data_IF_593593901767
#
_entry.id   IF_593593901767
#
_cell.length_a   1.000
_cell.length_b   1.000
_cell.length_c   1.000
_cell.angle_alpha   90.00
_cell.angle_beta   90.00
_cell.angle_gamma   90.00
#
_symmetry.space_group_name_H-M   'P 1'
#
loop_
_entity.id
_entity.type
_entity.pdbx_description
1 polymer ?
#
# COMPACT_ATOMS: atom_id res chain seq x y z
N UNK A 1 -91.95 -26.67 1.44
CA UNK A 1 -90.96 -25.76 2.15
C UNK A 1 -89.76 -26.55 1.48
N UNK A 2 -89.58 -26.37 0.18
CA UNK A 2 -88.34 -26.61 -0.57
C UNK A 2 -87.40 -25.29 -0.82
N UNK A 3 -86.57 -24.95 0.59
CA UNK A 3 -85.39 -23.66 -0.22
C UNK A 3 -84.21 -24.04 -1.44
N UNK A 4 -84.18 -23.58 -2.29
CA UNK A 4 -83.70 -24.00 -3.37
C UNK A 4 -82.05 -23.16 -3.31
N UNK A 5 -81.40 -24.45 -3.50
CA UNK A 5 -80.13 -24.55 -3.25
C UNK A 5 -79.24 -23.77 -4.30
N UNK A 6 -79.97 -23.27 -5.62
CA UNK A 6 -79.09 -22.23 -6.57
C UNK A 6 -78.81 -21.16 -6.28
N UNK A 7 -79.40 -19.90 -5.19
CA UNK A 7 -78.59 -18.77 -5.30
C UNK A 7 -77.78 -18.23 -4.92
N UNK A 8 -76.69 -19.03 -3.96
CA UNK A 8 -75.25 -18.72 -3.50
C UNK A 8 -73.93 -18.66 -4.10
N UNK A 9 -73.88 -19.02 -5.85
CA UNK A 9 -72.66 -18.98 -6.50
C UNK A 9 -72.76 -18.08 -7.28
N UNK A 10 -73.17 -17.15 -7.01
CA UNK A 10 -73.37 -15.74 -7.96
C UNK A 10 -72.51 -14.49 -7.68
N UNK A 11 -71.93 -14.30 -6.52
CA UNK A 11 -71.40 -13.31 -6.21
C UNK A 11 -69.83 -13.09 -5.67
N UNK A 12 -69.17 -13.68 -6.39
CA UNK A 12 -67.09 -13.61 -6.41
C UNK A 12 -66.58 -13.72 -7.95
N UNK A 13 -67.48 -12.75 -9.01
CA UNK A 13 -65.63 -12.01 -8.87
C UNK A 13 -66.02 -10.91 -9.22
N UNK A 14 -65.59 -9.98 -7.87
CA UNK A 14 -65.43 -8.29 -8.10
C UNK A 14 -64.15 -8.24 -6.59
N UNK A 15 -63.16 -9.05 -6.68
CA UNK A 15 -63.00 -8.60 -5.50
C UNK A 15 -61.17 -9.48 -5.73
N UNK A 16 -60.23 -9.17 -6.94
CA UNK A 16 -58.94 -9.55 -7.60
C UNK A 16 -58.21 -8.43 -8.08
N UNK A 17 -58.67 -7.01 -7.67
CA UNK A 17 -57.92 -6.01 -9.23
C UNK A 17 -57.72 -5.15 -8.20
N UNK A 18 -57.19 -5.54 -6.69
CA UNK A 18 -57.02 -3.89 -6.27
C UNK A 18 -55.96 -3.97 -5.18
N UNK A 19 -55.12 -4.53 -5.76
CA UNK A 19 -53.72 -5.00 -4.98
C UNK A 19 -52.53 -4.66 -6.11
N UNK A 20 -52.06 -3.52 -6.84
CA UNK A 20 -51.37 -3.07 -6.93
C UNK A 20 -51.00 -1.67 -6.31
N UNK A 21 -50.62 -1.57 -5.85
CA UNK A 21 -50.32 -0.68 -4.85
C UNK A 21 -48.89 -0.02 -5.23
N UNK A 22 -48.35 1.07 -5.28
CA UNK A 22 -46.97 1.66 -5.55
C UNK A 22 -46.11 1.11 -4.56
N UNK A 23 -45.44 0.57 -5.66
CA UNK A 23 -44.04 -0.10 -5.36
C UNK A 23 -43.29 0.52 -4.34
N UNK A 24 -43.07 0.94 -3.32
CA UNK A 24 -42.31 1.53 -2.82
C UNK A 24 -40.61 0.90 -2.85
N UNK A 25 -40.25 1.38 -4.08
CA UNK A 25 -39.24 1.31 -4.35
C UNK A 25 -38.24 1.81 -3.18
N UNK A 26 -38.20 0.68 -2.63
CA UNK A 26 -37.04 1.21 -1.53
C UNK A 26 -35.55 1.75 -2.00
N UNK A 27 -35.44 2.75 -2.31
CA UNK A 27 -34.09 3.36 -2.76
C UNK A 27 -33.23 2.85 -1.93
N UNK A 28 -32.27 1.86 -2.73
CA UNK A 28 -31.28 1.52 -1.60
C UNK A 28 -30.43 2.36 -1.01
N UNK A 29 -30.13 2.57 0.25
CA UNK A 29 -29.40 3.55 0.84
C UNK A 29 -27.73 3.67 -0.01
N UNK A 30 -27.70 4.95 -0.41
CA UNK A 30 -26.36 4.86 -0.83
C UNK A 30 -25.19 4.46 -0.44
N UNK A 31 -24.17 3.73 -1.03
CA UNK A 31 -23.13 3.44 -0.06
C UNK A 31 -22.20 4.75 0.15
N UNK A 32 -20.99 4.65 1.25
CA UNK A 32 -21.44 3.39 2.46
C UNK A 32 -22.49 3.18 3.29
N UNK A 33 -23.43 2.57 3.91
CA UNK A 33 -24.34 2.03 4.66
C UNK A 33 -23.62 2.15 6.53
N UNK A 34 -22.74 1.83 6.54
CA UNK A 34 -21.69 1.75 7.63
C UNK A 34 -20.67 1.69 7.24
N UNK A 35 -20.20 1.79 8.87
CA UNK A 35 -17.98 2.31 8.48
C UNK A 35 -17.53 1.21 7.51
N UNK A 36 -16.41 1.73 6.97
CA UNK A 36 -15.85 0.83 6.13
C UNK A 36 -14.40 0.73 6.92
N UNK A 37 -13.92 -0.50 6.79
CA UNK A 37 -12.64 -1.52 7.33
C UNK A 37 -11.76 -1.14 6.12
N UNK A 38 -10.66 -0.46 6.21
CA UNK A 38 -9.46 -0.48 5.22
C UNK A 38 -8.30 -1.46 6.22
N UNK A 39 -8.15 -2.70 5.72
CA UNK A 39 -7.13 -3.49 5.73
C UNK A 39 -5.69 -3.19 5.60
N UNK A 40 -4.69 -2.87 6.08
CA UNK A 40 -3.55 -2.65 5.88
C UNK A 40 -2.61 -3.52 6.13
N UNK A 41 -1.95 -4.16 5.04
CA UNK A 41 -1.41 -5.66 5.12
C UNK A 41 0.00 -5.72 5.78
N UNK A 42 0.40 -4.39 6.55
CA UNK A 42 1.76 -4.62 7.46
C UNK A 42 1.55 -4.38 8.69
N UNK A 43 2.89 -4.29 9.92
CA UNK A 43 2.40 -3.85 11.23
C UNK A 43 1.94 -2.45 11.51
N UNK A 44 1.63 -1.57 12.56
CA UNK A 44 1.37 -0.37 12.63
C UNK A 44 2.70 0.18 12.71
N UNK A 45 2.36 1.63 12.94
CA UNK A 45 4.01 2.15 12.51
C UNK A 45 4.88 2.25 11.65
N UNK A 46 4.84 1.80 10.38
CA UNK A 46 4.96 2.01 9.45
C UNK A 46 4.58 3.28 8.55
N UNK A 47 5.43 3.46 7.26
CA UNK A 47 4.98 4.71 6.47
C UNK A 47 3.31 4.19 5.73
N UNK A 48 2.93 3.17 5.49
CA UNK A 48 1.92 2.81 4.94
C UNK A 48 0.80 2.59 6.08
N UNK A 49 0.75 2.79 7.33
CA UNK A 49 0.04 2.68 8.41
C UNK A 49 -0.44 3.90 8.89
N UNK A 50 0.77 5.20 9.22
CA UNK A 50 0.74 6.46 9.11
C UNK A 50 -0.19 6.57 7.80
N UNK A 51 -0.20 6.92 6.76
CA UNK A 51 -0.49 7.03 5.73
C UNK A 51 -2.18 6.75 5.80
N UNK A 52 -2.71 5.61 6.06
CA UNK A 52 -4.05 5.30 6.11
C UNK A 52 -4.87 5.91 7.11
N UNK A 53 -4.01 5.86 8.75
CA UNK A 53 -4.55 6.69 9.35
C UNK A 53 -4.45 8.31 9.24
N UNK A 54 -3.89 8.59 8.43
CA UNK A 54 -4.33 10.24 7.93
C UNK A 54 -5.07 10.69 6.80
N UNK A 55 -5.44 9.98 6.07
CA UNK A 55 -6.91 9.85 4.94
C UNK A 55 -8.24 9.62 5.76
N UNK A 56 -7.93 8.89 6.86
CA UNK A 56 -9.04 7.88 7.68
C UNK A 56 -10.05 8.69 7.92
N UNK A 57 -9.70 9.70 8.32
CA UNK A 57 -10.56 11.20 8.74
C UNK A 57 -11.48 11.99 7.84
N UNK A 58 -10.25 12.19 7.24
CA UNK A 58 -10.43 12.97 5.72
C UNK A 58 -12.02 12.53 5.01
N UNK A 59 -11.75 10.74 4.86
CA UNK A 59 -12.37 10.35 4.09
C UNK A 59 -13.88 10.37 4.56
N UNK A 60 -14.07 10.80 6.07
CA UNK A 60 -15.55 10.79 6.47
C UNK A 60 -16.38 11.99 5.78
N UNK A 61 -15.82 13.25 5.52
CA UNK A 61 -16.73 14.35 5.33
C UNK A 61 -17.52 13.76 3.83
N UNK A 62 -16.67 12.72 2.86
CA UNK A 62 -17.06 12.67 1.78
C UNK A 62 -17.86 11.50 1.41
N UNK A 63 -17.99 10.38 2.40
CA UNK A 63 -18.45 9.25 2.28
C UNK A 63 -19.47 9.44 3.86
N UNK A 64 -19.53 9.95 4.47
CA UNK A 64 -20.31 9.55 5.42
C UNK A 64 -20.71 8.99 6.89
N UNK A 65 -19.50 7.88 6.32
CA UNK A 65 -18.81 7.14 6.95
C UNK A 65 -17.83 6.39 7.75
N UNK A 66 -17.20 6.28 9.01
CA UNK A 66 -16.04 6.62 9.37
C UNK A 66 -15.01 5.05 8.69
N UNK A 67 -14.14 5.58 8.46
CA UNK A 67 -13.09 4.53 7.94
C UNK A 67 -12.59 4.14 8.84
N UNK A 68 -12.25 2.54 9.26
CA UNK A 68 -11.56 2.16 10.36
C UNK A 68 -10.32 1.31 9.81
N UNK A 69 -8.97 1.52 10.15
CA UNK A 69 -8.17 0.68 9.84
C UNK A 69 -7.97 0.09 10.56
N UNK A 70 -7.13 -1.44 9.95
CA UNK A 70 -7.09 -2.62 10.39
C UNK A 70 -6.05 -3.61 10.15
N UNK A 71 -4.89 -3.35 10.70
CA UNK A 71 -3.52 -3.87 10.25
C UNK A 71 -3.27 -5.80 10.34
N UNK A 72 -2.97 -6.23 9.58
CA UNK A 72 -2.91 -7.36 9.14
C UNK A 72 -1.87 -7.85 8.36
N UNK A 73 -0.84 -7.87 9.11
CA UNK A 73 0.44 -8.40 8.90
C UNK A 73 0.55 -9.41 8.41
N UNK A 74 2.02 -9.98 7.81
CA UNK A 74 2.59 -10.92 7.28
C UNK A 74 2.83 -11.06 5.68
N UNK A 75 3.56 -12.06 5.53
CA UNK A 75 4.06 -13.11 4.02
C UNK A 75 4.17 -11.55 3.44
N UNK A 76 4.68 -10.68 3.53
CA UNK A 76 5.22 -9.43 2.57
C UNK A 76 3.49 -8.99 2.38
N UNK A 77 2.96 -8.80 3.13
CA UNK A 77 1.82 -8.21 2.92
C UNK A 77 0.55 -9.34 2.61
N UNK A 78 1.07 -10.69 1.80
CA UNK A 78 0.20 -11.49 1.39
C UNK A 78 -1.25 -11.94 2.21
N UNK A 79 -0.93 -12.01 3.53
CA UNK A 79 -2.28 -12.05 4.70
C UNK A 79 -3.23 -11.28 4.56
N UNK A 80 -3.08 -10.05 4.76
CA UNK A 80 -3.84 -9.15 4.72
C UNK A 80 -4.39 -8.82 3.46
N UNK A 81 -3.57 -8.91 2.48
CA UNK A 81 -4.24 -8.95 1.03
C UNK A 81 -5.07 -10.08 1.07
N UNK A 82 -5.11 -10.98 1.21
CA UNK A 82 -5.91 -12.46 0.97
C UNK A 82 -6.88 -11.81 1.51
N UNK A 83 -6.92 -11.79 3.25
CA UNK A 83 -8.15 -11.25 3.92
C UNK A 83 -9.22 -10.19 3.35
N UNK A 84 -8.51 -9.49 2.17
CA UNK A 84 -9.29 -8.41 1.98
C UNK A 84 -9.95 -9.07 0.86
N UNK A 85 -9.12 -9.82 -0.13
CA UNK A 85 -9.97 -10.60 -0.95
C UNK A 85 -11.15 -11.51 -0.95
N UNK A 86 -11.12 -12.09 -0.21
CA UNK A 86 -12.37 -12.57 0.77
C UNK A 86 -13.20 -12.23 1.11
N UNK A 87 -13.51 -10.98 1.57
CA UNK A 87 -14.50 -10.08 1.65
C UNK A 87 -15.44 -10.06 0.87
N UNK A 88 -16.56 -10.07 0.94
CA UNK A 88 -17.80 -10.22 0.27
C UNK A 88 -19.03 -8.66 0.89
N UNK A 89 -18.28 -8.13 1.98
CA UNK A 89 -19.73 -7.53 2.46
C UNK A 89 -19.17 -5.97 2.35
N UNK A 90 -18.75 -5.70 0.79
CA UNK A 90 -18.59 -4.15 0.43
C UNK A 90 -18.60 -3.18 1.08
N UNK A 91 -17.96 -3.39 2.55
CA UNK A 91 -17.23 -2.24 3.24
C UNK A 91 -15.72 -2.79 3.72
N UNK A 92 -15.20 -3.59 2.98
CA UNK A 92 -13.56 -4.08 3.36
C UNK A 92 -12.99 -3.14 2.41
N UNK A 93 -12.17 -2.45 2.33
CA UNK A 93 -11.05 -1.89 1.11
C UNK A 93 -9.50 -2.57 1.87
N UNK A 94 -9.06 -2.28 0.87
CA UNK A 94 -7.19 -2.58 0.84
C UNK A 94 -6.49 -1.45 0.64
N UNK A 95 -5.52 -1.29 1.34
CA UNK A 95 -4.61 -0.49 1.10
C UNK A 95 -3.62 -0.64 1.17
N UNK A 96 -2.57 -1.20 -0.59
CA UNK A 96 -1.55 -1.62 -0.76
C UNK A 96 0.00 -1.11 -0.31
N UNK A 97 1.10 -1.58 -1.17
CA UNK A 97 2.28 -0.96 -1.30
C UNK A 97 2.80 -1.91 -2.29
N UNK A 98 3.45 -1.27 -2.96
CA UNK A 98 4.52 -1.64 -4.14
C UNK A 98 4.86 -3.25 -4.06
N UNK A 99 4.93 -3.42 -2.72
CA UNK A 99 4.70 -5.28 -2.65
C UNK A 99 3.49 -5.69 -3.50
N UNK A 100 2.56 -5.73 -3.25
CA UNK A 100 1.38 -5.91 -4.22
C UNK A 100 2.03 -6.29 -5.44
N UNK A 101 2.34 -5.33 -6.63
CA UNK A 101 2.84 -5.75 -7.77
C UNK A 101 4.18 -6.81 -7.91
N UNK A 102 4.91 -6.71 -6.92
CA UNK A 102 6.35 -7.73 -6.93
C UNK A 102 6.24 -9.37 -6.28
N UNK A 103 5.10 -9.27 -5.27
CA UNK A 103 4.18 -10.44 -4.61
C UNK A 103 4.39 -11.81 -5.57
N UNK A 104 3.90 -10.95 -6.64
CA UNK A 104 3.27 -12.34 -8.38
C UNK A 104 4.68 -12.93 -8.89
N UNK A 105 5.74 -11.85 -8.55
CA UNK A 105 6.94 -12.16 -8.66
C UNK A 105 8.05 -13.11 -8.30
N UNK A 106 7.96 -12.85 -6.61
CA UNK A 106 8.12 -13.21 -5.81
C UNK A 106 8.00 -14.97 -5.27
N UNK A 107 6.35 -14.73 -5.28
CA UNK A 107 5.48 -16.04 -4.69
C UNK A 107 4.73 -16.73 -5.99
N UNK A 108 4.94 -17.80 -6.44
CA UNK A 108 4.37 -18.49 -7.35
C UNK A 108 3.12 -19.01 -7.02
N UNK A 109 2.56 -19.12 -6.06
CA UNK A 109 1.18 -19.72 -5.26
C UNK A 109 0.61 -18.79 -3.88
N UNK A 110 0.02 -17.13 -4.51
CA UNK A 110 -0.65 -16.07 -4.12
C UNK A 110 -1.65 -17.07 -3.39
N UNK A 111 -2.49 -16.62 -2.83
CA UNK A 111 -3.49 -16.69 -2.24
C UNK A 111 -4.94 -15.77 -3.17
N UNK A 112 -4.20 -15.26 -3.62
CA UNK A 112 -5.11 -14.42 -4.25
C UNK A 112 -5.06 -14.01 -5.47
N UNK A 113 -5.86 -13.76 -6.67
CA UNK A 113 -5.27 -13.31 -8.00
C UNK A 113 -5.54 -11.73 -7.85
N UNK A 114 -4.58 -10.92 -8.03
CA UNK A 114 -4.53 -9.40 -8.07
C UNK A 114 -4.85 -8.70 -9.19
N UNK A 115 -5.39 -8.93 -10.19
CA UNK A 115 -6.30 -8.76 -11.49
C UNK A 115 -7.66 -9.26 -11.66
N UNK A 116 -7.70 -10.04 -11.02
CA UNK A 116 -9.29 -10.59 -10.37
C UNK A 116 -9.97 -10.33 -9.43
N UNK A 117 -9.38 -10.28 -8.30
CA UNK A 117 -9.95 -10.07 -7.30
C UNK A 117 -10.33 -8.85 -6.36
N UNK A 118 -9.23 -7.48 -6.88
CA UNK A 118 -9.22 -6.68 -7.15
C UNK A 118 -9.57 -5.61 -8.26
N UNK A 119 -10.09 -4.45 -7.87
CA UNK A 119 -10.25 -3.24 -8.88
C UNK A 119 -9.26 -2.05 -8.08
N UNK A 120 -9.10 -1.15 -8.46
CA UNK A 120 -8.32 -0.23 -8.68
C UNK A 120 -9.21 0.94 -8.28
N UNK A 121 -8.97 1.77 -7.01
CA UNK A 121 -9.40 3.12 -6.57
C UNK A 121 -8.68 4.29 -6.77
N UNK A 122 -7.96 4.41 -6.44
CA UNK A 122 -7.04 5.70 -6.41
C UNK A 122 -5.46 5.51 -6.40
N UNK A 123 -4.46 5.77 -6.71
CA UNK A 123 -2.91 6.34 -6.24
C UNK A 123 -3.13 6.93 -4.87
N UNK A 124 -2.52 6.91 -4.35
CA UNK A 124 -2.33 7.56 -2.96
C UNK A 124 -1.20 8.45 -2.83
N UNK A 125 0.21 7.80 -2.95
CA UNK A 125 0.90 8.65 -2.34
C UNK A 125 2.77 7.94 -2.54
N UNK A 126 3.47 8.38 -3.08
CA UNK A 126 5.24 7.90 -3.29
C UNK A 126 5.42 8.17 -1.80
N UNK A 127 6.19 7.46 -1.27
CA UNK A 127 6.82 7.35 0.59
C UNK A 127 8.24 7.29 -0.19
N UNK A 128 9.51 8.18 -0.26
CA UNK A 128 11.00 7.62 -1.24
C UNK A 128 11.35 6.95 0.49
N UNK A 129 12.00 5.95 -0.27
CA UNK A 129 12.79 5.48 0.87
C UNK A 129 14.53 6.09 0.73
N UNK A 130 15.34 5.60 1.79
CA UNK A 130 16.66 5.92 1.95
C UNK A 130 17.94 4.86 2.52
N UNK A 131 18.70 5.40 1.39
CA UNK A 131 19.90 4.10 2.03
C UNK A 131 20.44 5.03 3.41
N UNK A 132 20.22 4.81 4.85
CA UNK A 132 20.65 5.33 5.80
C UNK A 132 21.85 4.22 6.54
N UNK A 133 22.49 5.02 7.68
CA UNK A 133 23.62 4.43 8.18
C UNK A 133 23.64 5.11 9.54
N UNK A 134 24.37 4.51 10.54
CA UNK A 134 24.64 5.05 11.79
C UNK A 134 25.40 6.33 11.43
N UNK A 135 25.19 7.06 12.58
CA UNK A 135 26.01 8.49 12.14
C UNK A 135 27.31 8.38 12.10
N UNK A 136 28.06 7.50 12.86
CA UNK A 136 29.46 7.39 13.65
C UNK A 136 30.12 5.83 12.31
N UNK A 137 28.95 5.66 11.32
CA UNK A 137 29.68 4.55 10.16
C UNK A 137 30.62 5.06 9.43
N UNK A 138 31.93 4.70 9.24
CA UNK A 138 32.90 5.23 8.43
C UNK A 138 32.35 5.51 7.03
N UNK A 139 31.06 5.03 6.49
CA UNK A 139 30.35 4.85 4.84
C UNK A 139 29.72 6.27 5.06
N UNK A 140 30.25 7.36 4.22
CA UNK A 140 30.06 8.72 3.77
C UNK A 140 29.39 8.91 2.21
N UNK A 141 28.94 7.74 1.67
CA UNK A 141 28.29 7.25 -0.05
C UNK A 141 28.21 5.94 0.03
N UNK A 142 27.29 6.29 -0.95
CA UNK A 142 26.96 4.48 -1.36
C UNK A 142 28.17 3.81 -1.86
N UNK A 143 29.08 4.31 -2.64
CA UNK A 143 30.20 3.99 -2.79
C UNK A 143 31.37 3.16 -2.23
N UNK A 144 31.09 3.85 -0.73
CA UNK A 144 31.78 3.54 0.28
C UNK A 144 31.31 1.85 0.94
N UNK A 145 29.94 2.09 0.32
CA UNK A 145 29.11 0.52 0.91
C UNK A 145 29.33 -0.41 0.26
N UNK A 146 29.21 -0.35 -1.19
CA UNK A 146 29.67 -1.08 -2.33
C UNK A 146 30.90 -1.27 -2.23
N UNK A 147 32.26 -0.58 -1.73
CA UNK A 147 33.32 -0.97 -1.56
C UNK A 147 33.47 -2.49 0.09
N UNK A 148 33.05 -1.77 0.86
CA UNK A 148 32.93 -2.49 2.02
C UNK A 148 32.03 -4.06 1.86
N UNK A 149 31.00 -4.25 1.16
CA UNK A 149 30.43 -5.30 0.79
C UNK A 149 31.08 -6.27 -0.24
N UNK A 150 31.97 -5.84 -1.14
CA UNK A 150 32.64 -6.39 -2.05
C UNK A 150 34.54 -7.08 -1.39
N UNK A 151 34.35 -6.15 0.02
CA UNK A 151 36.12 -6.50 0.87
C UNK A 151 35.30 -8.21 1.64
N UNK A 152 34.24 -7.81 1.83
CA UNK A 152 33.60 -8.41 3.26
C UNK A 152 32.12 -9.18 2.47
N UNK A 153 32.02 -10.17 1.34
CA UNK A 153 31.13 -11.06 1.26
C UNK A 153 30.12 -11.53 2.19
N UNK A 154 28.61 -10.70 2.26
CA UNK A 154 27.57 -11.55 3.45
C UNK A 154 27.89 -11.08 4.41
N UNK A 155 28.49 -10.36 5.24
CA UNK A 155 28.80 -10.19 6.31
C UNK A 155 28.21 -9.05 6.83
N UNK A 156 28.69 -7.84 5.62
CA UNK A 156 27.17 -6.54 6.10
C UNK A 156 25.82 -6.45 6.36
N UNK A 157 25.16 -6.27 7.20
CA UNK A 157 23.95 -6.33 7.22
C UNK A 157 23.16 -5.03 6.99
N UNK A 158 21.76 -5.16 6.35
CA UNK A 158 20.33 -4.73 6.18
C UNK A 158 19.23 -4.87 6.91
N UNK A 159 18.61 -4.38 7.55
CA UNK A 159 18.14 -4.21 8.34
C UNK A 159 16.55 -4.14 7.42
N UNK A 160 15.09 -4.38 7.71
CA UNK A 160 14.36 -4.00 7.18
C UNK A 160 12.80 -4.07 8.09
N UNK A 161 11.70 -3.36 7.77
CA UNK A 161 10.40 -3.53 8.22
C UNK A 161 9.89 -5.05 8.28
N UNK A 162 10.61 -5.97 7.32
CA UNK A 162 9.70 -7.18 7.45
C UNK A 162 9.80 -7.33 5.99
N UNK A 163 10.09 -8.68 5.67
CA UNK A 163 10.39 -9.29 4.41
C UNK A 163 9.01 -9.09 3.36
N UNK A 164 9.11 -8.55 2.22
CA UNK A 164 8.17 -8.30 1.16
C UNK A 164 8.47 -7.02 1.13
N UNK A 165 8.38 -6.08 2.40
CA UNK A 165 8.55 -4.70 2.03
C UNK A 165 8.76 -3.87 1.26
N UNK A 166 8.81 -2.68 0.91
CA UNK A 166 9.50 -1.86 -0.04
C UNK A 166 11.10 -1.40 0.72
N UNK A 167 11.45 -1.93 1.87
CA UNK A 167 12.45 -1.82 1.88
C UNK A 167 13.48 -2.95 2.27
N UNK A 168 12.71 -4.21 2.47
CA UNK A 168 13.15 -5.41 1.77
C UNK A 168 13.93 -5.04 0.25
N UNK A 169 12.65 -4.67 -0.44
CA UNK A 169 13.14 -5.10 -1.87
C UNK A 169 13.92 -3.74 -1.79
N UNK A 170 14.22 -3.12 -0.91
CA UNK A 170 15.32 -1.64 -2.13
C UNK A 170 16.76 -2.17 -1.43
N UNK A 171 16.89 -2.90 -0.74
CA UNK A 171 18.13 -3.56 -0.30
C UNK A 171 18.60 -4.85 -1.10
N UNK A 172 17.48 -5.26 -1.80
CA UNK A 172 17.54 -6.68 -2.20
C UNK A 172 18.02 -6.45 -3.33
N UNK A 173 17.71 -4.99 -4.11
CA UNK A 173 18.01 -4.49 -5.38
C UNK A 173 19.21 -3.96 -5.34
N UNK A 174 19.45 -3.08 -4.92
CA UNK A 174 20.95 -2.39 -4.36
C UNK A 174 21.76 -3.53 -4.35
N UNK A 175 22.15 -4.88 -3.52
CA UNK A 175 22.54 -5.87 -3.45
C UNK A 175 23.15 -6.22 -4.92
N UNK A 176 21.58 -6.55 -5.81
CA UNK A 176 22.23 -7.08 -7.22
C UNK A 176 22.63 -6.22 -7.97
N UNK A 177 22.05 -5.11 -8.27
CA UNK A 177 22.53 -4.15 -8.95
C UNK A 177 23.73 -4.25 -8.84
N UNK A 178 24.41 -3.81 -7.68
CA UNK A 178 26.07 -3.34 -7.51
C UNK A 178 26.50 -4.86 -7.11
N UNK A 179 26.13 -5.79 -7.36
CA UNK A 179 26.57 -7.09 -7.71
C UNK A 179 27.73 -7.48 -6.49
N UNK A 180 26.80 -7.07 -5.05
CA UNK A 180 27.21 -6.85 -3.37
C UNK A 180 26.57 -8.15 -2.69
N UNK A 181 27.35 -8.75 -1.94
CA UNK A 181 26.39 -9.93 -0.62
C UNK A 181 26.20 -9.12 -0.24
N UNK A 182 24.75 -8.80 0.63
CA UNK A 182 24.33 -7.85 1.92
C UNK A 182 23.35 -8.94 2.69
N UNK A 183 23.77 -9.22 4.12
CA UNK A 183 22.75 -10.12 4.93
C UNK A 183 21.67 -9.53 5.36
N UNK A 184 20.30 -9.86 4.85
CA UNK A 184 18.76 -9.08 5.38
C UNK A 184 18.89 -9.63 7.01
N UNK A 185 18.36 -8.29 8.01
CA UNK A 185 17.73 -8.71 9.03
C UNK A 185 16.43 -8.03 9.39
N UNK A 186 15.35 -9.01 9.28
CA UNK A 186 14.11 -9.09 8.84
C UNK A 186 13.11 -8.09 10.50
N UNK A 187 12.86 -6.98 10.28
CA UNK A 187 11.93 -6.57 11.94
C UNK A 187 10.20 -6.88 11.63
N UNK A 188 9.72 -6.56 12.64
CA UNK A 188 8.32 -6.34 12.66
C UNK A 188 8.23 -4.84 12.76
N UNK A 189 8.69 -4.08 11.69
CA UNK A 189 8.28 -2.86 11.25
C UNK A 189 9.58 -1.88 11.64
N UNK A 190 9.63 -0.63 11.16
CA UNK A 190 10.34 0.38 11.05
C UNK A 190 11.20 0.93 12.70
N UNK A 191 10.46 0.97 13.45
CA UNK A 191 10.37 1.33 14.43
C UNK A 191 11.92 0.58 15.47
N UNK A 192 11.73 -1.06 15.40
CA UNK A 192 12.84 -1.67 16.23
C UNK A 192 13.89 -1.81 15.29
N UNK A 193 13.81 -1.97 13.93
CA UNK A 193 14.70 -1.94 12.94
C UNK A 193 15.64 -0.87 13.24
N UNK A 194 15.01 0.71 13.15
CA UNK A 194 16.08 1.95 13.56
C UNK A 194 16.59 2.13 14.34
N UNK A 195 15.70 1.50 15.82
CA UNK A 195 16.49 1.30 17.00
C UNK A 195 17.98 0.74 17.22
N UNK A 196 17.77 -0.38 16.73
CA UNK A 196 18.90 -1.30 16.14
C UNK A 196 20.15 -0.85 15.75
N UNK A 197 19.42 -0.08 14.37
CA UNK A 197 20.70 0.53 13.28
C UNK A 197 20.91 1.78 14.16
N UNK A 198 20.53 2.47 14.94
CA UNK A 198 21.03 3.87 15.89
C UNK A 198 22.10 3.32 16.36
N UNK A 199 22.09 1.11 17.48
CA UNK A 199 23.06 1.13 18.10
C UNK A 199 24.09 0.38 17.32
N UNK A 200 24.21 0.38 16.30
CA UNK A 200 25.20 0.13 15.15
C UNK A 200 24.78 -1.66 15.25
N UNK A 201 23.62 -2.12 15.73
CA UNK A 201 23.26 -3.55 15.33
C UNK A 201 23.28 -4.40 14.14
N UNK A 202 22.89 -3.25 13.56
CA UNK A 202 22.80 -3.53 11.88
C UNK A 202 23.41 -2.26 11.43
N UNK A 203 24.14 -2.73 10.03
CA UNK A 203 24.83 -1.88 9.27
C UNK A 203 24.20 -0.85 8.76
N UNK A 204 23.14 -0.92 8.07
CA UNK A 204 22.72 0.15 7.20
C UNK A 204 21.00 -0.45 6.84
N UNK A 205 20.31 0.44 6.37
CA UNK A 205 18.55 -0.11 6.00
C UNK A 205 18.63 1.04 5.05
N UNK A 206 17.37 0.53 4.26
CA UNK A 206 16.73 1.08 3.21
C UNK A 206 15.02 1.58 3.64
N UNK A 207 15.42 1.99 4.56
CA UNK A 207 13.69 3.23 5.53
C UNK A 207 13.07 4.36 5.08
N UNK A 208 11.98 4.19 4.70
CA UNK A 208 11.10 5.39 4.66
C UNK A 208 11.69 6.89 5.21
N UNK A 209 11.91 7.85 4.12
CA UNK A 209 11.81 8.93 4.39
C UNK A 209 10.77 9.74 6.22
N UNK A 210 9.87 9.03 6.02
CA UNK A 210 8.65 8.88 6.91
C UNK A 210 9.00 8.63 8.59
N UNK A 211 9.85 7.57 8.14
CA UNK A 211 10.19 6.72 9.48
C UNK A 211 11.54 7.05 10.20
N UNK A 212 12.37 7.36 9.52
CA UNK A 212 13.81 7.51 9.64
C UNK A 212 13.57 9.34 9.51
N UNK A 213 13.43 10.29 9.12
CA UNK A 213 13.29 11.72 9.15
C UNK A 213 13.09 12.56 10.85
N UNK A 214 13.09 11.44 12.22
CA UNK A 214 13.37 11.97 13.30
C UNK A 214 14.63 11.33 13.32
N UNK A 215 15.13 10.36 13.26
CA UNK A 215 16.14 9.86 13.38
C UNK A 215 17.79 10.99 12.96
N UNK A 216 17.24 11.24 11.21
CA UNK A 216 18.33 11.53 10.77
C UNK A 216 18.02 13.46 11.40
N UNK A 217 16.85 14.00 11.65
CA UNK A 217 16.88 14.79 11.95
C UNK A 217 18.09 15.64 13.84
N UNK A 218 17.70 14.22 14.60
CA UNK A 218 18.56 14.37 15.43
C UNK A 218 20.04 13.80 14.91
N UNK A 219 20.36 13.49 14.12
CA UNK A 219 21.63 13.62 14.06
C UNK A 219 22.35 12.32 14.05
N UNK A 220 21.31 11.42 14.69
CA UNK A 220 22.29 9.80 15.16
C UNK A 220 21.78 9.05 13.88
N UNK A 221 21.25 9.03 12.68
CA UNK A 221 21.53 8.40 11.30
C UNK A 221 21.65 9.19 10.56
N UNK A 222 22.81 9.12 9.39
CA UNK A 222 22.99 9.54 8.00
C UNK A 222 22.44 8.70 6.96
N UNK A 223 21.64 9.62 5.99
CA UNK A 223 21.42 9.62 4.47
C UNK A 223 22.46 9.64 3.65
N UNK A 224 22.57 8.42 2.94
CA UNK A 224 23.47 8.18 1.61
C UNK A 224 22.71 8.74 -0.02
N UNK A 225 21.78 8.01 0.07
CA UNK A 225 21.01 7.99 -0.94
C UNK A 225 19.58 7.98 -0.94
N UNK A 226 18.69 8.51 -1.96
CA UNK A 226 17.00 7.75 -2.15
C UNK A 226 17.23 6.92 -2.86
N UNK A 227 15.95 5.46 -2.98
CA UNK A 227 15.89 5.00 -3.85
C UNK A 227 15.39 5.49 -5.21
N UNK A 228 14.31 6.52 -5.27
CA UNK A 228 13.56 7.09 -6.13
C UNK A 228 14.36 7.19 -7.20
N UNK A 229 14.27 7.41 -8.56
CA UNK A 229 14.50 7.60 -9.72
C UNK A 229 14.68 8.79 -10.24
N UNK A 230 14.63 9.90 -9.49
CA UNK A 230 15.19 11.24 -9.21
C UNK A 230 14.99 11.38 -8.03
N UNK A 231 15.67 12.49 -7.64
CA UNK A 231 15.97 13.72 -6.12
C UNK A 231 14.29 13.66 -5.60
N UNK A 232 14.58 13.92 -4.73
CA UNK A 232 13.37 14.37 -3.47
C UNK A 232 13.31 15.87 -2.92
N UNK A 233 12.34 16.39 -3.51
CA UNK A 233 12.30 17.71 -2.84
C UNK A 233 12.64 17.95 -1.25
N UNK A 234 12.46 17.42 -0.41
CA UNK A 234 12.61 16.79 1.08
C UNK A 234 13.98 17.36 0.93
N UNK A 235 15.07 16.68 0.28
CA UNK A 235 16.63 16.12 0.62
C UNK A 235 17.28 16.36 -0.77
N UNK A 236 17.09 18.07 -1.41
CA UNK A 236 17.49 18.21 -3.11
C UNK A 236 18.85 17.68 -3.06
N UNK A 237 19.87 18.03 -1.77
CA UNK A 237 21.31 17.50 -1.98
C UNK A 237 21.28 16.25 -1.96
N UNK A 238 20.37 14.80 -1.45
CA UNK A 238 20.89 13.59 -1.80
C UNK A 238 20.99 13.25 -2.89
N UNK A 239 22.02 12.22 -3.56
CA UNK A 239 21.52 12.12 -4.83
C UNK A 239 20.78 10.50 -4.43
N UNK A 240 20.32 10.30 -6.25
CA UNK A 240 19.67 9.23 -6.12
C UNK A 240 20.51 7.86 -5.89
N UNK A 241 19.76 6.84 -5.75
CA UNK A 241 21.40 5.64 -5.95
C UNK A 241 22.18 5.12 -7.16
N UNK A 242 21.30 5.71 -8.78
CA UNK A 242 21.97 5.79 -9.87
C UNK A 242 22.93 6.64 -9.85
N UNK A 243 22.47 7.61 -9.75
CA UNK A 243 23.53 9.31 -9.75
C UNK A 243 24.28 8.75 -8.82
N UNK A 244 24.61 7.86 -7.72
CA UNK A 244 25.68 7.32 -6.75
C UNK A 244 26.40 5.72 -7.01
N UNK A 245 26.07 5.90 -8.57
CA UNK A 245 26.92 4.77 -9.21
C UNK A 245 26.31 3.40 -9.40
N UNK A 246 24.97 3.32 -8.62
CA UNK A 246 24.01 1.97 -9.08
C UNK A 246 23.32 1.85 -10.38
N UNK A 247 23.98 1.72 -11.37
CA UNK A 247 23.38 2.31 -12.45
C UNK A 247 22.22 1.00 -12.67
N UNK A 248 20.93 2.09 -13.26
CA UNK A 248 19.54 1.37 -13.33
C UNK A 248 18.63 1.12 -12.09
N UNK A 249 19.04 1.45 -10.99
CA UNK A 249 18.64 1.86 -9.60
C UNK A 249 17.59 2.73 -10.10
N UNK A 250 16.61 2.37 -9.63
CA UNK A 250 15.02 3.26 -9.40
C UNK A 250 13.84 2.38 -9.03
N UNK A 251 13.58 2.51 -7.47
CA UNK A 251 12.84 1.69 -6.55
C UNK A 251 11.70 3.39 -5.76
N UNK A 252 10.49 3.16 -6.68
CA UNK A 252 9.70 4.37 -6.31
C UNK A 252 8.64 3.67 -5.58
N UNK A 253 8.49 3.76 -3.85
CA UNK A 253 7.71 3.18 -3.17
C UNK A 253 6.17 3.54 -3.28
N UNK A 254 5.22 3.36 -3.80
CA UNK A 254 4.04 3.63 -3.72
C UNK A 254 3.29 3.01 -3.05
N UNK A 255 1.93 4.12 -2.26
CA UNK A 255 0.77 3.28 -1.97
C UNK A 255 0.12 3.40 -2.92
N UNK A 256 -1.57 2.44 -2.73
CA UNK A 256 -2.47 2.90 -3.38
C UNK A 256 -3.79 2.16 -2.71
N UNK A 257 -5.02 2.84 -3.15
CA UNK A 257 -6.28 1.72 -2.35
C UNK A 257 -6.61 0.93 -3.40
N UNK A 258 -7.33 0.26 -3.33
CA UNK A 258 -8.21 -1.08 -4.09
C UNK A 258 -9.29 -1.40 -3.19
N UNK A 259 -10.44 -2.08 -4.23
CA UNK A 259 -11.50 -2.46 -3.51
C UNK A 259 -11.60 -4.14 -3.80
N UNK A 260 -11.87 -4.75 -3.27
CA UNK A 260 -12.76 -6.15 -4.00
C UNK A 260 -13.28 -6.11 -5.01
N UNK A 261 -13.03 -6.94 -5.89
CA UNK A 261 -13.85 -6.76 -7.15
C UNK A 261 -15.04 -6.65 -7.25
N UNK A 262 -15.55 -7.52 -6.25
CA UNK A 262 -17.18 -7.16 -6.03
C UNK A 262 -17.91 -5.98 -5.63
N UNK A 263 -17.33 -4.80 -5.45
CA UNK A 263 -17.36 -3.02 -4.75
C UNK A 263 -18.36 -3.09 -5.96
N UNK A 264 -19.68 -2.67 -5.56
CA UNK A 264 -20.20 -1.69 -7.57
C UNK A 264 -19.71 -0.71 -7.51
N UNK A 265 -19.60 -0.46 -8.88
CA UNK A 265 -18.96 0.40 -9.56
C UNK A 265 -19.39 2.08 -8.59
N UNK A 266 -20.46 2.34 -8.32
CA UNK A 266 -21.01 3.39 -7.54
C UNK A 266 -20.06 3.71 -6.23
N UNK A 267 -20.21 2.57 -5.74
CA UNK A 267 -18.97 2.56 -4.63
C UNK A 267 -17.74 2.72 -4.72
N UNK A 268 -17.45 2.08 -5.88
CA UNK A 268 -15.78 2.21 -5.71
C UNK A 268 -15.49 3.84 -6.17
N UNK A 269 -16.51 4.33 -7.47
CA UNK A 269 -15.88 5.94 -7.98
C UNK A 269 -16.41 6.55 -6.57
N UNK A 270 -17.60 6.55 -5.52
CA UNK A 270 -17.24 7.60 -4.34
C UNK A 270 -16.29 7.30 -3.78
N UNK A 271 -15.57 6.23 -3.33
CA UNK A 271 -14.29 6.31 -2.80
C UNK A 271 -13.36 6.75 -3.52
N UNK A 272 -13.03 6.48 -4.90
CA UNK A 272 -12.42 7.27 -5.55
C UNK A 272 -12.41 9.03 -5.69
N UNK A 273 -13.48 9.22 -5.71
CA UNK A 273 -13.41 10.76 -5.63
C UNK A 273 -13.22 11.21 -4.40
N UNK A 274 -13.73 10.24 -2.92
CA UNK A 274 -13.08 10.76 -1.50
C UNK A 274 -11.58 10.91 -1.88
N UNK A 275 -11.01 9.75 -2.28
CA UNK A 275 -9.33 9.71 -1.95
C UNK A 275 -8.60 10.84 -2.65
N UNK A 276 -9.17 10.81 -3.93
CA UNK A 276 -8.83 12.36 -5.26
C UNK A 276 -8.94 13.28 -4.67
N UNK A 277 -10.49 14.06 -3.72
CA UNK A 277 -10.45 14.86 -3.36
C UNK A 277 -9.88 15.45 -2.41
N UNK A 278 -9.28 14.12 -0.97
CA UNK A 278 -8.31 14.57 -0.35
C UNK A 278 -7.19 15.05 -0.60
N UNK A 279 -7.02 13.96 -1.83
CA UNK A 279 -5.28 14.64 -2.14
C UNK A 279 -5.28 15.88 -2.77
N UNK A 280 -6.31 16.36 -3.56
CA UNK A 280 -6.21 17.91 -3.40
C UNK A 280 -6.61 18.76 -2.87
N UNK A 281 -6.76 18.89 -1.53
CA UNK A 281 -6.78 19.69 -0.66
C UNK A 281 -5.60 20.29 -0.26
N UNK A 282 -5.37 20.95 -0.19
CA UNK A 282 -3.52 21.82 -0.05
C UNK A 282 -3.23 21.45 1.36
N UNK A 283 -4.63 21.13 2.20
CA UNK A 283 -3.86 20.71 3.71
C UNK A 283 -3.67 19.45 4.35
N UNK A 284 -4.31 18.64 3.29
CA UNK A 284 -3.69 17.33 3.12
C UNK A 284 -2.17 17.26 2.69
N UNK A 285 -1.95 17.88 1.45
CA UNK A 285 -0.80 17.81 0.49
C UNK A 285 0.42 18.13 1.53
N UNK A 286 0.04 19.39 2.14
CA UNK A 286 1.00 19.83 3.52
C UNK A 286 1.25 19.20 4.72
N UNK A 287 0.07 18.10 5.29
CA UNK A 287 0.38 16.94 5.90
C UNK A 287 1.34 16.03 5.51
N UNK A 288 0.96 15.78 4.19
CA UNK A 288 1.66 14.70 3.56
C UNK A 288 3.20 14.92 3.33
N UNK A 289 3.77 15.80 3.21
CA UNK A 289 5.00 16.35 2.92
C UNK A 289 5.54 16.54 4.19
N UNK A 290 5.08 17.06 5.37
CA UNK A 290 5.46 17.26 6.45
C UNK A 290 5.76 15.33 7.27
N UNK A 291 5.09 15.07 6.35
CA UNK A 291 6.00 13.29 6.73
C UNK A 291 6.40 12.64 5.60
N UNK A 292 6.67 13.73 4.87
CA UNK A 292 7.84 12.86 4.03
C UNK A 292 7.46 12.21 2.51
N UNK A 293 6.17 12.29 2.15
CA UNK A 293 4.98 11.58 1.63
C UNK A 293 4.67 12.65 0.15
N UNK A 294 4.81 11.41 -0.83
CA UNK A 294 4.58 12.64 -2.16
C UNK A 294 3.21 12.10 -2.32
N UNK A 295 2.27 13.13 -2.37
CA UNK A 295 0.46 13.00 -3.18
C UNK A 295 1.11 12.15 -4.97
N UNK A 296 0.25 11.60 -5.06
CA UNK A 296 0.04 11.00 -6.30
C UNK A 296 -1.33 11.27 -6.97
N UNK A 297 -1.27 12.21 -8.00
CA UNK A 297 -2.36 12.60 -8.79
C UNK A 297 -2.70 11.56 -9.14
N UNK A 298 -3.74 11.15 -9.49
CA UNK A 298 -4.68 9.54 -10.25
C UNK A 298 -6.20 9.71 -10.54
N UNK A 299 -6.55 8.48 -10.78
CA UNK A 299 -7.74 7.81 -10.65
C UNK A 299 -7.43 6.44 -10.65
N UNK A 300 -8.77 5.82 -10.57
CA UNK A 300 -8.65 4.01 -10.64
C UNK A 300 -7.68 3.73 -12.04
N UNK A 301 -8.05 4.33 -13.16
CA UNK A 301 -7.19 3.96 -14.27
C UNK A 301 -5.88 4.55 -15.09
N UNK A 302 -5.60 4.92 -14.10
CA UNK A 302 -3.97 5.20 -13.88
C UNK A 302 -2.99 4.81 -12.71
N UNK A 303 -3.94 4.09 -11.57
CA UNK A 303 -3.91 3.12 -10.90
C UNK A 303 -3.43 1.76 -11.56
N UNK A 304 -4.88 1.61 -12.16
CA UNK A 304 -4.99 0.21 -13.33
C UNK A 304 -3.99 0.14 -14.26
N UNK A 305 -3.23 1.06 -14.61
CA UNK A 305 -2.43 1.06 -15.56
C UNK A 305 -0.65 1.40 -14.50
N UNK A 306 -0.83 1.87 -14.17
CA UNK A 306 0.51 1.74 -12.34
C UNK A 306 0.53 0.11 -12.00
N UNK A 307 -0.08 -0.63 -11.79
CA UNK A 307 -0.19 -2.37 -11.06
C UNK A 307 0.11 -2.70 -12.59
N UNK A 308 -0.20 -3.01 -13.69
CA UNK A 308 -0.04 -3.56 -14.31
C UNK A 308 1.28 -3.46 -15.21
N UNK A 309 2.34 -2.29 -15.06
CA UNK A 309 3.80 -1.72 -15.75
C UNK A 309 4.55 -2.31 -14.40
N UNK A 310 3.88 -2.12 -13.23
CA UNK A 310 4.94 -2.16 -12.01
C UNK A 310 5.40 -3.93 -12.43
N UNK A 311 3.95 -4.53 -12.31
CA UNK A 311 4.08 -5.81 -12.18
C UNK A 311 4.78 -6.74 -13.26
N UNK A 312 4.76 -6.06 -14.47
CA UNK A 312 5.39 -6.74 -15.35
C UNK A 312 7.06 -6.16 -15.08
N UNK A 313 7.38 -5.41 -14.82
CA UNK A 313 8.64 -4.80 -14.38
C UNK A 313 9.03 -5.68 -13.30
N UNK A 314 8.52 -5.73 -12.58
CA UNK A 314 9.18 -6.35 -11.14
C UNK A 314 8.93 -7.95 -11.62
N UNK A 315 8.48 -8.42 -12.67
CA UNK A 315 8.58 -10.01 -12.67
C UNK A 315 10.17 -9.85 -13.65
N UNK A 316 10.26 -9.03 -14.55
CA UNK A 316 11.38 -9.02 -15.51
C UNK A 316 12.68 -8.71 -14.25
N UNK A 317 12.18 -8.25 -13.65
CA UNK A 317 14.02 -7.59 -12.48
C UNK A 317 14.33 -8.88 -11.64
N UNK A 318 12.82 -9.02 -10.89
CA UNK A 318 12.70 -10.65 -10.09
C UNK A 318 13.70 -11.80 -10.87
N UNK A 319 13.30 -11.98 -12.15
CA UNK A 319 13.79 -13.20 -12.77
C UNK A 319 15.49 -12.76 -13.53
N UNK A 320 15.83 -11.63 -13.94
CA UNK A 320 16.76 -11.17 -14.31
C UNK A 320 18.33 -11.19 -13.25
N UNK A 321 17.64 -10.87 -12.27
CA UNK A 321 18.42 -10.45 -10.66
C UNK A 321 18.47 -11.80 -10.00
N UNK A 322 17.71 -12.82 -10.18
CA UNK A 322 17.62 -13.34 -9.16
C UNK A 322 17.31 -13.26 -7.59
N UNK A 323 16.31 -12.10 -7.45
CA UNK A 323 15.51 -11.42 -6.32
C UNK A 323 15.53 -12.85 -5.70
N UNK A 324 15.36 -13.02 -4.65
CA UNK A 324 14.62 -14.21 -3.70
C UNK A 324 13.51 -14.13 -2.75
N UNK A 325 12.57 -14.18 -2.45
CA UNK A 325 12.07 -14.45 -1.16
C UNK A 325 13.00 -14.79 -0.50
N UNK A 326 13.35 -14.01 0.84
CA UNK A 326 13.55 -14.61 1.76
C UNK A 326 13.33 -15.80 2.51
#
# INVERSE_FOLDING_TARGET
MTMQRRSLLRALPALAMATCGPGFAFAEAAWPTRPIRLIVPFPPGGAIDAMARLLAPTLVGTLGQPVVVENRAGGGGTIGTAAAAQSTDAHTLLMVSMAYAVNPALSPHLPYDGLRDFAAVAPVAVVPNLLVVPRDSPWESPADVIAAARRAPGVLTYASAGSGTSIHLAGALFAALSRTELTHVPYKGSGPALSDLVTGRVDMMFDSLTSAAPQLASGRLRALAVTTGRRIAAQPDLPTLAEAGVAGYALDPWFAMLAPAGLPLEGRRRMEAAVTGALRDPAMRDRLAGIGAEPMDGDAESLDRLLRQETARWKDLVRELSIQPD
#
